data_IF_986518368543
#
_entry.id   IF_986518368543
#
_cell.length_a   1.000
_cell.length_b   1.000
_cell.length_c   1.000
_cell.angle_alpha   90.00
_cell.angle_beta   90.00
_cell.angle_gamma   90.00
#
_symmetry.space_group_name_H-M   'P 1'
#
loop_
_entity.id
_entity.type
_entity.pdbx_description
1 polymer ?
#
# COMPACT_ATOMS: atom_id res chain seq x y z
N UNK A 1 9.93 -22.50 2.72
CA UNK A 1 9.29 -21.93 1.86
C UNK A 1 8.95 -21.03 1.85
N UNK A 2 8.27 -20.07 2.49
CA UNK A 2 8.38 -18.24 2.31
C UNK A 2 9.39 -17.75 2.30
N UNK A 3 10.36 -18.62 3.49
CA UNK A 3 11.75 -17.28 3.75
C UNK A 3 12.52 -17.54 2.52
N UNK A 4 12.22 -18.26 1.71
CA UNK A 4 13.40 -18.03 0.53
C UNK A 4 13.01 -17.80 -0.75
N UNK A 5 11.23 -17.33 -0.89
CA UNK A 5 11.12 -16.91 -2.33
C UNK A 5 11.04 -15.43 -2.85
N UNK A 6 11.68 -14.70 -1.80
CA UNK A 6 12.28 -13.15 -2.07
C UNK A 6 13.60 -13.35 -1.00
N UNK A 7 14.85 -12.44 -1.81
CA UNK A 7 15.85 -12.22 -0.82
C UNK A 7 15.58 -11.43 0.19
N UNK A 8 15.69 -11.93 1.07
CA UNK A 8 15.55 -11.59 2.84
C UNK A 8 16.98 -11.35 3.21
N UNK A 9 17.08 -9.62 3.64
CA UNK A 9 17.86 -9.27 4.32
C UNK A 9 18.40 -8.75 5.40
N UNK A 10 17.01 -8.56 6.59
CA UNK A 10 16.41 -8.21 7.73
C UNK A 10 15.28 -8.93 8.43
N UNK A 11 14.88 -9.63 7.68
CA UNK A 11 13.91 -9.82 8.74
C UNK A 11 14.10 -11.36 9.17
N UNK A 12 13.52 -11.69 10.09
CA UNK A 12 13.78 -12.85 10.88
C UNK A 12 13.63 -14.42 9.96
N UNK A 13 13.56 -14.84 10.36
CA UNK A 13 13.26 -16.67 9.93
C UNK A 13 12.05 -17.31 10.04
N UNK A 14 11.13 -18.02 9.95
CA UNK A 14 10.08 -18.55 10.59
C UNK A 14 10.62 -19.83 11.20
N UNK A 15 9.99 -19.85 12.62
CA UNK A 15 9.90 -20.71 13.50
C UNK A 15 8.84 -21.97 14.24
N UNK A 16 8.67 -23.05 14.80
CA UNK A 16 7.89 -23.10 15.43
C UNK A 16 8.09 -22.99 16.84
N UNK A 17 6.60 -22.65 17.42
CA UNK A 17 6.57 -22.06 18.76
C UNK A 17 5.80 -23.26 19.54
N UNK A 18 5.22 -23.10 21.04
CA UNK A 18 4.61 -23.89 21.68
C UNK A 18 4.08 -23.26 22.85
N UNK A 19 2.67 -23.88 22.76
CA UNK A 19 1.96 -22.96 24.12
C UNK A 19 1.52 -23.53 25.32
N UNK A 20 1.56 -22.89 26.04
CA UNK A 20 1.74 -23.70 27.52
C UNK A 20 -0.28 -22.80 28.29
N UNK A 21 -0.13 -23.36 29.46
CA UNK A 21 -1.45 -23.02 30.32
C UNK A 21 -1.74 -21.25 30.00
N UNK A 22 -0.49 -20.38 30.37
CA UNK A 22 -0.69 -19.30 30.14
C UNK A 22 -0.72 -18.28 29.18
N UNK A 23 -0.50 -18.92 27.95
CA UNK A 23 -0.62 -18.51 26.30
C UNK A 23 -2.60 -17.70 26.36
N UNK A 24 -2.42 -16.76 25.48
CA UNK A 24 -3.41 -15.98 24.89
C UNK A 24 -4.70 -17.20 24.65
N UNK A 25 -4.21 -17.93 23.35
CA UNK A 25 -4.96 -18.92 22.91
C UNK A 25 -5.44 -20.44 23.92
N UNK A 26 -6.47 -20.92 22.95
CA UNK A 26 -7.66 -21.96 23.74
C UNK A 26 -6.27 -23.41 24.50
N UNK A 27 -6.39 -24.02 25.56
CA UNK A 27 -5.87 -24.95 25.99
C UNK A 27 -5.64 -26.23 24.75
N UNK A 28 -6.26 -26.70 24.15
CA UNK A 28 -6.33 -27.79 22.95
C UNK A 28 -5.17 -26.93 21.74
N UNK A 29 -4.97 -26.27 21.97
CA UNK A 29 -3.96 -25.54 21.25
C UNK A 29 -2.69 -25.02 21.40
N UNK A 30 -1.68 -26.62 21.25
CA UNK A 30 -0.30 -26.82 21.79
C UNK A 30 0.85 -26.13 21.34
N UNK A 31 0.61 -26.38 19.46
CA UNK A 31 1.71 -25.97 19.16
C UNK A 31 1.08 -25.15 17.82
N UNK A 32 2.28 -23.99 17.06
CA UNK A 32 2.03 -23.05 15.86
C UNK A 32 3.45 -23.08 15.29
N UNK A 33 2.94 -21.68 14.48
CA UNK A 33 4.54 -21.57 13.83
C UNK A 33 4.06 -19.88 13.57
N UNK A 34 5.27 -19.40 13.75
CA UNK A 34 5.49 -17.69 14.25
C UNK A 34 6.56 -17.39 12.87
N UNK A 35 6.13 -16.26 12.14
CA UNK A 35 6.90 -15.71 10.31
C UNK A 35 6.83 -14.40 10.78
N UNK A 36 8.24 -13.57 10.16
CA UNK A 36 7.74 -12.11 9.86
C UNK A 36 6.91 -11.53 8.61
N UNK A 37 6.33 -10.73 8.91
CA UNK A 37 5.52 -9.44 8.11
C UNK A 37 6.04 -8.23 8.34
N UNK A 38 5.44 -7.25 7.23
CA UNK A 38 5.56 -5.98 7.24
C UNK A 38 4.26 -5.65 7.44
N UNK A 39 4.28 -4.03 8.57
CA UNK A 39 2.90 -3.84 8.04
C UNK A 39 3.56 -2.14 7.79
N UNK A 40 2.40 -1.42 7.23
CA UNK A 40 2.91 -0.39 6.53
C UNK A 40 1.32 0.31 7.08
N UNK A 41 1.16 2.17 7.03
CA UNK A 41 0.10 2.67 7.23
C UNK A 41 -0.37 2.92 5.54
N UNK A 42 -1.04 2.70 4.77
CA UNK A 42 -1.89 2.32 3.43
C UNK A 42 -2.22 3.63 2.97
N UNK A 43 -2.78 4.38 3.65
CA UNK A 43 -3.11 5.72 3.38
C UNK A 43 -1.83 6.81 3.72
N UNK A 44 -0.84 6.32 4.29
CA UNK A 44 -0.20 7.53 4.53
C UNK A 44 1.06 7.27 3.52
N UNK A 45 1.58 5.34 2.99
CA UNK A 45 2.11 4.99 1.81
C UNK A 45 1.88 5.83 0.24
N UNK A 46 0.51 5.87 0.45
CA UNK A 46 -0.22 6.74 -0.90
C UNK A 46 0.36 8.06 -0.92
N UNK A 47 0.18 8.87 0.37
CA UNK A 47 0.08 10.25 0.49
C UNK A 47 1.71 10.56 0.08
N UNK A 48 2.86 9.67 0.72
CA UNK A 48 4.58 9.59 0.42
C UNK A 48 4.66 9.55 -0.85
N UNK A 49 4.25 8.93 -1.57
CA UNK A 49 4.03 8.94 -3.15
C UNK A 49 3.70 10.14 -3.53
N UNK A 50 2.53 10.80 -3.73
CA UNK A 50 1.85 12.30 -3.86
C UNK A 50 2.91 13.52 -3.43
N UNK A 51 3.22 13.17 -2.50
CA UNK A 51 4.32 14.12 -2.22
C UNK A 51 6.06 14.04 -2.34
N UNK A 52 6.08 12.83 -3.01
CA UNK A 52 7.26 12.93 -3.87
C UNK A 52 7.18 13.09 -5.34
N UNK A 53 5.63 13.11 -6.12
CA UNK A 53 5.22 13.90 -7.45
C UNK A 53 5.78 15.27 -7.52
N UNK A 54 5.16 16.13 -6.08
CA UNK A 54 5.31 17.52 -5.87
C UNK A 54 7.06 17.94 -5.61
N UNK A 55 7.16 17.32 -5.17
CA UNK A 55 9.48 16.98 -5.02
C UNK A 55 9.83 17.14 -6.04
N UNK A 56 9.59 16.13 -6.64
CA UNK A 56 10.05 16.27 -8.53
C UNK A 56 9.41 17.48 -9.22
N UNK A 57 8.73 18.40 -9.31
CA UNK A 57 8.24 19.09 -10.06
C UNK A 57 6.76 18.80 -10.86
N UNK A 58 6.18 18.13 -10.04
CA UNK A 58 4.70 17.46 -10.88
C UNK A 58 3.56 17.69 -10.02
N UNK A 59 2.89 17.82 -10.75
CA UNK A 59 1.28 18.34 -9.85
C UNK A 59 0.33 16.99 -9.49
N UNK A 60 -0.28 17.31 -8.44
CA UNK A 60 -1.06 16.46 -7.95
C UNK A 60 -2.89 17.12 -7.70
N UNK A 61 -3.56 16.87 -8.02
CA UNK A 61 -4.99 17.75 -8.07
C UNK A 61 -5.94 16.44 -7.66
N UNK A 62 -6.04 17.24 -5.60
CA UNK A 62 -7.11 16.08 -5.70
C UNK A 62 -8.86 17.28 -5.43
N UNK A 63 -9.74 16.18 -5.46
CA UNK A 63 -11.23 16.48 -5.73
C UNK A 63 -10.99 17.25 -7.40
N UNK A 64 -10.46 16.56 -7.90
CA UNK A 64 -10.52 16.59 -9.35
C UNK A 64 -10.98 15.74 -10.37
N UNK A 65 -12.17 15.31 -10.39
CA UNK A 65 -12.55 14.13 -11.80
C UNK A 65 -12.33 14.78 -12.87
N UNK A 66 -11.58 13.23 -13.72
CA UNK A 66 -11.46 13.35 -15.02
C UNK A 66 -12.89 12.92 -15.88
N UNK A 67 -12.81 13.94 -16.25
CA UNK A 67 -14.62 13.67 -17.09
C UNK A 67 -14.60 13.13 -18.47
N UNK A 68 -13.49 13.22 -18.68
CA UNK A 68 -13.33 12.47 -20.70
C UNK A 68 -11.89 12.49 -20.64
N UNK A 69 -11.67 11.52 -21.94
CA UNK A 69 -10.15 11.98 -21.96
C UNK A 69 -10.19 11.65 -23.55
N UNK A 70 -9.79 11.79 -24.58
CA UNK A 70 -9.37 11.30 -26.18
C UNK A 70 -7.93 11.45 -26.98
N UNK A 71 -7.66 11.21 -27.77
CA UNK A 71 -7.27 11.61 -28.73
C UNK A 71 -7.33 12.72 -29.85
N UNK A 72 -6.51 13.50 -30.13
CA UNK A 72 -6.56 14.69 -30.97
C UNK A 72 -5.32 14.78 -31.40
N UNK A 73 -5.03 15.56 -32.70
CA UNK A 73 -3.58 15.53 -33.31
C UNK A 73 -2.24 15.29 -32.28
N UNK A 74 -2.88 13.86 -32.27
CA UNK A 74 -1.28 13.10 -31.64
C UNK A 74 -1.02 13.49 -30.31
N UNK A 75 -1.93 13.90 -30.04
CA UNK A 75 -2.20 14.19 -28.31
C UNK A 75 -3.45 13.72 -27.31
N UNK A 76 -2.88 13.56 -25.99
CA UNK A 76 -4.34 13.56 -25.37
C UNK A 76 -4.63 14.35 -25.10
N UNK A 77 -5.77 14.84 -25.17
CA UNK A 77 -6.91 15.70 -24.57
C UNK A 77 -7.74 15.35 -23.18
N UNK A 78 -7.51 15.59 -22.01
CA UNK A 78 -8.15 15.40 -20.64
C UNK A 78 -8.96 16.69 -20.28
N UNK A 79 -10.33 16.55 -20.27
CA UNK A 79 -11.38 17.31 -19.31
C UNK A 79 -11.30 16.49 -17.85
N UNK A 80 -11.56 17.92 -16.75
CA UNK A 80 -11.56 17.29 -15.56
C UNK A 80 -12.33 18.44 -14.90
N UNK A 81 -12.86 17.93 -13.72
CA UNK A 81 -13.76 18.88 -13.17
C UNK A 81 -13.03 19.19 -11.79
N UNK A 82 -12.95 20.16 -10.84
CA UNK A 82 -13.11 20.31 -9.40
C UNK A 82 -14.18 20.00 -9.05
N UNK A 83 -14.63 19.36 -8.19
CA UNK A 83 -16.23 18.92 -7.62
C UNK A 83 -16.22 19.47 -6.23
N UNK A 84 -15.57 20.39 -6.22
CA UNK A 84 -15.91 21.61 -4.96
C UNK A 84 -16.86 22.70 -5.84
N UNK A 85 -16.07 23.12 -6.70
CA UNK A 85 -16.47 24.70 -7.29
C UNK A 85 -17.64 24.38 -8.90
N UNK A 86 -17.05 22.91 -9.38
CA UNK A 86 -17.72 23.14 -10.58
C UNK A 86 -16.81 23.22 -12.03
N UNK A 87 -15.60 23.82 -11.78
CA UNK A 87 -14.36 24.57 -12.74
C UNK A 87 -14.14 23.40 -13.75
N UNK A 88 -13.97 23.20 -15.25
CA UNK A 88 -13.35 22.21 -15.81
C UNK A 88 -12.20 23.01 -16.90
#
# INVERSE_FOLDING_TARGET
LYDHLGKRVSLPCSKSIKFGANSVLKPELTRGFEYSDCWVDDARLVVLNAQEIVRRGGEVRTRTKVTRAWRENDLWMVEAQDLRTGET
#
